data_IF_038976295526
#
_entry.id   IF_038976295526
#
_cell.length_a   1.000
_cell.length_b   1.000
_cell.length_c   1.000
_cell.angle_alpha   90.00
_cell.angle_beta   90.00
_cell.angle_gamma   90.00
#
_symmetry.space_group_name_H-M   'P 1'
#
loop_
_entity.id
_entity.type
_entity.pdbx_description
1 polymer ?
2 polymer ?
3 polymer ?
4 non-polymer ?
#
loop_
_entity_poly.entity_id
_entity_poly.type
_entity_poly.pdbx_seq_one_letter_code
_entity_poly.pdbx_strand_id
2 'polydeoxyribonucleotide' '(DA)(DT)(DC)(DA)(DG)(DT)(DC)(DT)(DA)(DG)(DA)(DC)(DA)(DT)(DA)(DC)' ?
3 'polydeoxyribonucleotide' '(DT)(DG)(DT)(DA)(DT)(DG)(DT)(DC)(DT)(DA)(DG)(DA)(DC)(DT)(DG)(DA)' ?
#
# COMPACT_ATOMS: atom_id res chain seq x y z
N UNK A 11 31.47 -14.77 -18.24
CA UNK A 11 30.19 -15.00 -18.94
C UNK A 11 30.25 -14.68 -20.48
N UNK A 12 29.81 -15.67 -21.30
CA UNK A 12 30.07 -15.87 -22.73
C UNK A 12 29.15 -15.02 -23.63
N UNK A 13 29.58 -14.72 -24.88
CA UNK A 13 28.72 -13.89 -25.77
C UNK A 13 27.41 -14.55 -26.16
N UNK A 14 27.44 -15.81 -26.61
CA UNK A 14 26.19 -16.49 -26.89
C UNK A 14 25.37 -16.64 -25.63
N UNK A 15 26.02 -17.05 -24.54
CA UNK A 15 25.33 -17.23 -23.27
C UNK A 15 24.73 -15.92 -22.79
N UNK A 16 25.47 -14.80 -22.93
CA UNK A 16 24.95 -13.52 -22.48
C UNK A 16 23.68 -13.14 -23.22
N UNK A 17 23.66 -13.41 -24.52
CA UNK A 17 22.49 -13.06 -25.30
C UNK A 17 21.26 -13.82 -24.81
N UNK A 18 21.39 -15.15 -24.70
CA UNK A 18 20.27 -15.95 -24.25
C UNK A 18 19.82 -15.50 -22.88
N UNK A 19 20.78 -15.18 -22.01
CA UNK A 19 20.41 -14.73 -20.67
C UNK A 19 19.64 -13.43 -20.71
N UNK A 20 19.77 -12.66 -21.79
CA UNK A 20 18.99 -11.44 -21.92
C UNK A 20 17.50 -11.70 -21.92
N UNK A 21 17.08 -12.83 -22.46
CA UNK A 21 15.68 -13.22 -22.51
C UNK A 21 15.19 -13.95 -21.27
N UNK A 22 16.11 -14.37 -20.39
CA UNK A 22 15.75 -15.12 -19.19
C UNK A 22 14.82 -14.31 -18.30
N UNK A 23 13.80 -14.99 -17.79
CA UNK A 23 12.93 -14.39 -16.77
C UNK A 23 13.64 -14.44 -15.42
N UNK A 24 13.18 -13.64 -14.48
CA UNK A 24 13.81 -13.56 -13.18
C UNK A 24 12.88 -14.17 -12.15
N UNK A 25 13.47 -14.82 -11.14
CA UNK A 25 12.65 -15.35 -10.06
C UNK A 25 11.99 -14.17 -9.36
N UNK A 26 10.96 -14.46 -8.56
CA UNK A 26 10.25 -13.35 -7.92
C UNK A 26 11.22 -12.53 -7.10
N UNK A 27 12.18 -13.21 -6.47
CA UNK A 27 13.16 -12.52 -5.65
C UNK A 27 14.09 -11.66 -6.49
N UNK A 28 14.52 -12.14 -7.66
CA UNK A 28 15.36 -11.29 -8.51
C UNK A 28 14.57 -10.05 -8.96
N UNK A 29 13.29 -10.24 -9.29
CA UNK A 29 12.48 -9.09 -9.68
C UNK A 29 12.27 -8.15 -8.49
N UNK A 30 12.01 -8.70 -7.31
CA UNK A 30 11.90 -7.85 -6.12
C UNK A 30 13.19 -7.09 -5.87
N UNK A 31 14.33 -7.74 -6.08
CA UNK A 31 15.60 -7.06 -5.88
C UNK A 31 15.70 -5.83 -6.78
N UNK A 32 15.22 -5.96 -8.03
CA UNK A 32 15.33 -4.84 -8.95
C UNK A 32 14.57 -3.64 -8.39
N UNK A 33 13.38 -3.86 -7.82
CA UNK A 33 12.61 -2.75 -7.23
C UNK A 33 13.36 -2.17 -6.04
N UNK A 34 13.94 -3.03 -5.21
CA UNK A 34 14.61 -2.54 -4.01
C UNK A 34 15.77 -1.64 -4.36
N UNK A 35 16.56 -2.01 -5.37
CA UNK A 35 17.63 -1.15 -5.82
C UNK A 35 17.07 0.10 -6.47
N UNK A 36 16.04 -0.08 -7.29
CA UNK A 36 15.40 1.04 -7.96
C UNK A 36 14.86 2.01 -6.93
N UNK A 37 14.31 1.50 -5.83
CA UNK A 37 13.89 2.38 -4.76
C UNK A 37 15.08 3.14 -4.18
N UNK A 38 16.18 2.44 -3.88
CA UNK A 38 17.33 3.09 -3.25
C UNK A 38 17.91 4.18 -4.14
N UNK A 39 18.06 3.89 -5.44
CA UNK A 39 18.60 4.90 -6.34
C UNK A 39 17.76 6.17 -6.30
N UNK A 40 16.43 6.01 -6.27
CA UNK A 40 15.53 7.17 -6.18
C UNK A 40 15.90 8.06 -5.01
N UNK A 41 16.23 7.44 -3.87
CA UNK A 41 16.62 8.21 -2.69
C UNK A 41 17.96 8.90 -2.92
N UNK A 42 18.91 8.16 -3.49
CA UNK A 42 20.29 8.64 -3.60
C UNK A 42 20.44 9.74 -4.64
N UNK A 43 19.65 9.69 -5.73
CA UNK A 43 19.77 10.71 -6.78
C UNK A 43 19.58 12.11 -6.22
N UNK A 44 18.74 12.27 -5.20
CA UNK A 44 18.52 13.59 -4.60
C UNK A 44 19.78 14.14 -3.93
N UNK A 45 20.52 13.30 -3.20
CA UNK A 45 21.72 13.79 -2.52
C UNK A 45 22.92 13.89 -3.46
N UNK A 46 23.77 14.89 -3.21
CA UNK A 46 24.87 15.19 -4.11
C UNK A 46 25.94 14.13 -3.96
N UNK A 47 26.27 13.46 -5.06
CA UNK A 47 27.35 12.51 -5.08
C UNK A 47 27.09 11.18 -4.39
N UNK A 48 25.89 10.93 -3.89
CA UNK A 48 25.62 9.65 -3.26
C UNK A 48 25.74 8.49 -4.24
N UNK A 49 25.21 8.67 -5.45
CA UNK A 49 25.26 7.63 -6.48
C UNK A 49 26.69 7.28 -6.85
N UNK A 50 27.48 8.30 -7.16
CA UNK A 50 28.86 8.08 -7.51
C UNK A 50 29.58 7.35 -6.39
N UNK A 51 29.26 7.71 -5.14
CA UNK A 51 29.87 7.04 -4.00
C UNK A 51 29.42 5.60 -3.89
N UNK A 52 28.12 5.35 -3.96
CA UNK A 52 27.67 3.97 -3.87
C UNK A 52 28.31 3.14 -4.97
N UNK A 53 28.40 3.72 -6.17
CA UNK A 53 29.08 3.09 -7.29
C UNK A 53 30.54 2.86 -6.98
N UNK A 54 31.18 3.78 -6.25
CA UNK A 54 32.57 3.62 -5.86
C UNK A 54 32.77 2.40 -4.97
N UNK A 55 31.92 2.24 -3.95
CA UNK A 55 32.12 1.17 -2.99
C UNK A 55 32.02 -0.18 -3.67
N UNK A 56 30.98 -0.37 -4.49
CA UNK A 56 30.75 -1.65 -5.13
C UNK A 56 31.80 -1.95 -6.22
N UNK A 57 32.23 -0.94 -6.97
CA UNK A 57 33.20 -1.17 -8.05
C UNK A 57 34.60 -1.41 -7.50
N UNK A 58 35.02 -0.67 -6.47
CA UNK A 58 36.36 -0.80 -5.89
C UNK A 58 36.19 -1.31 -4.47
N UNK A 59 36.14 -2.62 -4.28
CA UNK A 59 35.84 -3.15 -2.94
C UNK A 59 36.92 -2.91 -1.91
N UNK A 60 38.18 -3.10 -2.29
CA UNK A 60 39.27 -2.93 -1.33
C UNK A 60 39.34 -1.52 -0.76
N UNK A 61 39.27 -0.52 -1.64
CA UNK A 61 39.44 0.88 -1.24
C UNK A 61 38.27 1.34 -0.37
N UNK A 62 38.54 2.02 0.75
CA UNK A 62 37.44 2.42 1.64
C UNK A 62 36.55 3.46 1.00
N UNK A 63 35.31 3.49 1.47
CA UNK A 63 34.34 4.43 0.94
C UNK A 63 33.58 5.04 2.09
N UNK A 64 33.10 6.27 1.90
CA UNK A 64 32.28 6.93 2.89
C UNK A 64 30.89 6.34 2.90
N UNK A 65 30.18 6.56 4.00
CA UNK A 65 28.82 6.04 4.14
C UNK A 65 27.91 6.53 3.01
N UNK A 66 26.99 5.66 2.61
CA UNK A 66 25.86 6.03 1.78
C UNK A 66 24.63 5.68 2.59
N UNK A 67 23.76 6.66 2.83
CA UNK A 67 22.71 6.56 3.83
C UNK A 67 21.33 6.96 3.33
N UNK A 68 20.32 6.44 4.02
CA UNK A 68 18.91 6.77 3.82
C UNK A 68 18.30 7.08 5.18
N UNK A 69 17.23 7.87 5.24
CA UNK A 69 16.63 8.18 6.54
C UNK A 69 16.07 6.93 7.19
N UNK A 70 16.16 6.89 8.51
CA UNK A 70 15.76 5.73 9.29
C UNK A 70 14.28 5.79 9.58
N UNK A 71 13.61 4.65 9.43
CA UNK A 71 12.22 4.62 9.87
C UNK A 71 12.15 4.46 11.39
N UNK A 72 10.98 4.74 11.94
CA UNK A 72 10.84 4.71 13.40
C UNK A 72 11.13 3.32 13.96
N UNK A 73 10.55 2.29 13.37
CA UNK A 73 10.90 0.95 13.82
C UNK A 73 12.18 0.46 13.16
N UNK A 74 12.72 1.24 12.21
CA UNK A 74 13.93 0.91 11.50
C UNK A 74 13.72 0.15 10.21
N UNK A 75 12.50 -0.32 9.93
CA UNK A 75 12.22 -1.11 8.76
C UNK A 75 12.07 -0.24 7.51
N UNK A 76 12.15 -0.89 6.37
CA UNK A 76 11.93 -0.25 5.08
C UNK A 76 10.97 -1.13 4.29
N UNK A 77 10.02 -0.51 3.61
CA UNK A 77 9.06 -1.28 2.81
C UNK A 77 9.37 -1.00 1.35
N UNK A 78 9.52 -2.05 0.57
CA UNK A 78 9.72 -1.90 -0.87
C UNK A 78 8.84 -2.94 -1.56
N UNK A 79 7.93 -2.46 -2.42
CA UNK A 79 7.01 -3.30 -3.17
C UNK A 79 6.33 -4.32 -2.26
N UNK A 80 5.71 -3.82 -1.20
CA UNK A 80 4.87 -4.57 -0.25
C UNK A 80 5.64 -5.41 0.76
N UNK A 81 6.96 -5.45 0.72
CA UNK A 81 7.78 -6.26 1.63
C UNK A 81 8.62 -5.40 2.57
N UNK A 82 8.65 -5.80 3.82
CA UNK A 82 9.34 -5.07 4.88
C UNK A 82 10.59 -5.84 5.31
N UNK A 83 11.66 -5.10 5.51
CA UNK A 83 12.95 -5.62 5.90
C UNK A 83 13.72 -4.49 6.54
N UNK A 84 15.00 -4.79 6.94
CA UNK A 84 15.94 -3.82 7.48
C UNK A 84 16.86 -3.28 6.38
N UNK A 85 17.21 -2.00 6.37
CA UNK A 85 17.93 -1.45 5.19
C UNK A 85 19.29 -2.08 4.93
N UNK A 86 20.15 -2.17 5.94
CA UNK A 86 21.45 -2.76 5.70
C UNK A 86 21.33 -4.23 5.30
N UNK A 87 20.41 -4.95 5.94
CA UNK A 87 20.23 -6.36 5.60
C UNK A 87 19.80 -6.50 4.15
N UNK A 88 18.83 -5.70 3.72
CA UNK A 88 18.35 -5.81 2.34
C UNK A 88 19.47 -5.59 1.33
N UNK A 89 20.13 -4.44 1.40
CA UNK A 89 21.13 -4.09 0.40
C UNK A 89 22.40 -4.94 0.51
N UNK A 90 22.69 -5.49 1.69
CA UNK A 90 23.79 -6.44 1.78
C UNK A 90 23.48 -7.74 1.07
N UNK A 91 22.23 -8.18 1.07
CA UNK A 91 21.83 -9.34 0.26
C UNK A 91 22.03 -9.10 -1.23
N UNK A 92 21.73 -7.89 -1.69
CA UNK A 92 21.83 -7.63 -3.10
C UNK A 92 23.28 -7.71 -3.56
N UNK A 93 24.18 -7.09 -2.82
CA UNK A 93 25.52 -6.91 -3.36
C UNK A 93 26.60 -7.79 -2.75
N UNK A 94 26.36 -8.40 -1.58
CA UNK A 94 27.42 -9.17 -0.95
C UNK A 94 27.00 -10.61 -0.68
N UNK A 95 26.07 -10.85 0.24
CA UNK A 95 25.66 -12.21 0.58
C UNK A 95 24.22 -12.44 0.22
N UNK A 96 23.96 -13.14 -0.88
CA UNK A 96 22.55 -13.33 -1.30
C UNK A 96 21.76 -14.21 -0.36
N UNK A 97 22.44 -14.99 0.50
CA UNK A 97 21.79 -15.90 1.43
C UNK A 97 21.68 -15.33 2.83
N UNK A 98 22.09 -14.08 3.02
CA UNK A 98 22.06 -13.46 4.34
C UNK A 98 20.67 -13.60 4.93
N UNK A 99 20.61 -13.98 6.21
CA UNK A 99 19.30 -14.30 6.76
C UNK A 99 18.70 -13.26 7.68
N UNK A 100 19.49 -12.54 8.48
CA UNK A 100 18.90 -11.56 9.39
C UNK A 100 19.94 -10.52 9.76
N UNK A 101 19.52 -9.51 10.54
CA UNK A 101 20.51 -8.50 10.96
C UNK A 101 21.50 -9.06 11.97
N UNK A 102 21.21 -10.22 12.59
CA UNK A 102 22.14 -10.82 13.52
C UNK A 102 23.43 -11.25 12.82
N UNK A 103 23.31 -11.71 11.58
CA UNK A 103 24.50 -12.09 10.82
C UNK A 103 25.37 -10.91 10.44
N UNK A 104 24.91 -9.69 10.64
CA UNK A 104 25.69 -8.50 10.29
C UNK A 104 26.14 -7.74 11.54
N UNK A 105 27.33 -7.15 11.46
CA UNK A 105 27.87 -6.21 12.43
C UNK A 105 28.59 -5.11 11.66
N UNK A 106 28.63 -3.91 12.20
CA UNK A 106 29.24 -2.81 11.44
C UNK A 106 30.76 -2.75 11.55
N UNK A 107 31.38 -2.22 10.50
CA UNK A 107 32.79 -1.85 10.51
C UNK A 107 32.95 -0.52 11.25
N UNK A 108 34.14 -0.32 11.83
CA UNK A 108 34.37 0.93 12.56
C UNK A 108 34.33 2.14 11.65
N UNK A 109 34.60 1.93 10.37
CA UNK A 109 34.66 3.03 9.40
C UNK A 109 33.30 3.72 9.30
N UNK A 110 32.21 2.97 9.41
CA UNK A 110 30.86 3.51 9.24
C UNK A 110 30.48 4.52 10.33
N UNK A 111 29.96 5.67 9.91
CA UNK A 111 29.47 6.68 10.85
C UNK A 111 27.97 6.55 11.13
N UNK A 112 27.21 5.78 10.35
CA UNK A 112 25.76 5.67 10.53
C UNK A 112 25.28 4.22 10.47
N UNK A 113 25.69 3.40 11.41
CA UNK A 113 25.27 2.00 11.36
C UNK A 113 23.81 1.88 11.74
N UNK A 114 23.26 0.69 11.52
CA UNK A 114 21.85 0.48 11.80
C UNK A 114 21.54 0.68 13.28
N UNK A 115 22.34 0.07 14.16
CA UNK A 115 22.08 0.19 15.58
C UNK A 115 22.21 1.61 16.07
N UNK A 116 22.80 2.49 15.26
CA UNK A 116 23.13 3.84 15.67
C UNK A 116 21.92 4.57 16.24
N UNK A 117 20.73 4.21 15.81
CA UNK A 117 19.51 4.85 16.25
C UNK A 117 19.55 6.34 15.92
N UNK A 118 20.30 6.72 14.89
CA UNK A 118 20.37 8.09 14.44
C UNK A 118 19.31 8.36 13.38
N UNK A 119 19.21 9.63 12.99
CA UNK A 119 18.25 9.98 11.95
C UNK A 119 18.52 9.20 10.67
N UNK A 120 19.78 8.94 10.35
CA UNK A 120 20.14 8.25 9.11
C UNK A 120 20.71 6.85 9.38
N UNK A 121 20.58 5.98 8.39
CA UNK A 121 21.17 4.65 8.45
C UNK A 121 21.93 4.39 7.16
N UNK A 122 23.18 4.01 7.31
CA UNK A 122 24.07 3.69 6.20
C UNK A 122 23.71 2.32 5.64
N UNK A 123 23.58 2.26 4.32
CA UNK A 123 23.36 1.02 3.61
C UNK A 123 24.56 0.65 2.74
N UNK A 124 25.71 1.24 3.00
CA UNK A 124 26.91 0.83 2.29
C UNK A 124 27.20 -0.62 2.65
N UNK A 125 27.18 -1.56 1.69
CA UNK A 125 27.35 -2.97 2.05
C UNK A 125 28.73 -3.26 2.56
N UNK A 126 29.72 -2.43 2.25
CA UNK A 126 31.08 -2.66 2.67
C UNK A 126 31.41 -1.94 3.95
N UNK A 127 30.41 -1.40 4.64
CA UNK A 127 30.59 -0.90 5.99
C UNK A 127 29.99 -1.85 6.99
N UNK A 128 29.78 -3.11 6.59
CA UNK A 128 29.28 -4.13 7.49
C UNK A 128 30.07 -5.42 7.26
N UNK A 129 30.13 -6.28 8.28
CA UNK A 129 30.85 -7.53 8.14
C UNK A 129 29.91 -8.65 8.50
N UNK A 130 29.86 -9.68 7.65
CA UNK A 130 29.01 -10.83 7.92
C UNK A 130 29.74 -11.76 8.87
N UNK A 131 29.01 -12.25 9.87
CA UNK A 131 29.51 -13.26 10.80
C UNK A 131 28.37 -14.21 11.10
N UNK A 132 28.72 -15.35 11.71
CA UNK A 132 27.70 -16.33 12.09
C UNK A 132 26.79 -15.82 13.23
N UNK B 11 -36.13 -16.91 -8.36
CA UNK B 11 -36.09 -17.95 -9.39
C UNK B 11 -35.66 -19.32 -8.82
N UNK B 12 -35.26 -20.27 -9.67
CA UNK B 12 -35.06 -21.64 -9.20
C UNK B 12 -33.97 -21.73 -8.14
N UNK B 13 -34.11 -22.65 -7.19
CA UNK B 13 -33.05 -22.82 -6.20
C UNK B 13 -31.78 -23.32 -6.84
N UNK B 14 -31.90 -24.24 -7.82
CA UNK B 14 -30.72 -24.72 -8.53
C UNK B 14 -30.03 -23.57 -9.25
N UNK B 15 -30.82 -22.68 -9.86
CA UNK B 15 -30.25 -21.53 -10.54
C UNK B 15 -29.41 -20.71 -9.58
N UNK B 16 -29.89 -20.53 -8.35
CA UNK B 16 -29.07 -19.82 -7.38
C UNK B 16 -27.82 -20.59 -7.03
N UNK B 17 -27.93 -21.90 -6.83
CA UNK B 17 -26.75 -22.67 -6.48
C UNK B 17 -25.73 -22.61 -7.60
N UNK B 18 -26.15 -22.83 -8.84
CA UNK B 18 -25.19 -22.67 -9.93
C UNK B 18 -24.56 -21.28 -9.91
N UNK B 19 -25.36 -20.26 -9.61
CA UNK B 19 -24.80 -18.92 -9.48
C UNK B 19 -23.83 -18.82 -8.32
N UNK B 20 -24.04 -19.61 -7.27
CA UNK B 20 -23.12 -19.60 -6.14
C UNK B 20 -21.70 -19.94 -6.53
N UNK B 21 -21.54 -20.81 -7.53
CA UNK B 21 -20.23 -21.18 -8.04
C UNK B 21 -19.69 -20.20 -9.06
N UNK B 22 -20.47 -19.19 -9.45
CA UNK B 22 -20.01 -18.23 -10.43
C UNK B 22 -18.76 -17.52 -9.91
N UNK B 23 -17.74 -17.40 -10.77
CA UNK B 23 -16.66 -16.50 -10.41
C UNK B 23 -17.11 -15.07 -10.63
N UNK B 24 -16.50 -14.14 -9.90
CA UNK B 24 -16.86 -12.74 -9.99
C UNK B 24 -15.74 -11.98 -10.66
N UNK B 25 -16.11 -10.98 -11.47
CA UNK B 25 -15.12 -10.12 -12.12
C UNK B 25 -14.36 -9.34 -11.06
N UNK B 26 -13.28 -8.67 -11.47
CA UNK B 26 -12.48 -7.96 -10.49
C UNK B 26 -13.33 -6.96 -9.72
N UNK B 27 -14.29 -6.30 -10.39
CA UNK B 27 -15.12 -5.33 -9.70
C UNK B 27 -16.00 -5.99 -8.65
N UNK B 28 -16.57 -7.14 -8.98
CA UNK B 28 -17.39 -7.84 -8.01
C UNK B 28 -16.57 -8.25 -6.79
N UNK B 29 -15.35 -8.70 -7.00
CA UNK B 29 -14.48 -9.02 -5.87
C UNK B 29 -14.07 -7.77 -5.11
N UNK B 30 -13.72 -6.69 -5.84
CA UNK B 30 -13.33 -5.45 -5.17
C UNK B 30 -14.46 -4.91 -4.32
N UNK B 31 -15.69 -5.02 -4.80
CA UNK B 31 -16.80 -4.55 -3.98
C UNK B 31 -16.87 -5.32 -2.68
N UNK B 32 -16.68 -6.64 -2.73
CA UNK B 32 -16.74 -7.39 -1.49
C UNK B 32 -15.71 -6.86 -0.51
N UNK B 33 -14.50 -6.59 -1.00
CA UNK B 33 -13.45 -6.05 -0.13
C UNK B 33 -13.86 -4.67 0.40
N UNK B 34 -14.48 -3.84 -0.44
CA UNK B 34 -14.88 -2.52 0.01
C UNK B 34 -15.92 -2.60 1.11
N UNK B 35 -16.84 -3.54 1.00
CA UNK B 35 -17.83 -3.76 2.05
C UNK B 35 -17.16 -4.27 3.31
N UNK B 36 -16.20 -5.18 3.16
CA UNK B 36 -15.52 -5.70 4.35
C UNK B 36 -14.83 -4.56 5.07
N UNK B 37 -14.23 -3.64 4.31
CA UNK B 37 -13.55 -2.53 4.94
C UNK B 37 -14.52 -1.70 5.77
N UNK B 38 -15.69 -1.38 5.20
CA UNK B 38 -16.63 -0.56 5.93
C UNK B 38 -17.13 -1.30 7.16
N UNK B 39 -17.52 -2.56 6.98
CA UNK B 39 -18.05 -3.33 8.11
C UNK B 39 -16.99 -3.42 9.20
N UNK B 40 -15.72 -3.57 8.82
CA UNK B 40 -14.68 -3.53 9.83
C UNK B 40 -14.72 -2.20 10.57
N UNK B 41 -14.89 -1.08 9.85
CA UNK B 41 -14.98 0.21 10.53
C UNK B 41 -16.22 0.32 11.40
N UNK B 42 -17.38 -0.12 10.89
CA UNK B 42 -18.65 0.10 11.58
C UNK B 42 -18.81 -0.74 12.85
N UNK B 43 -18.22 -1.93 12.94
CA UNK B 43 -18.33 -2.71 14.17
C UNK B 43 -17.84 -1.92 15.38
N UNK B 44 -16.86 -1.03 15.18
CA UNK B 44 -16.33 -0.20 16.26
C UNK B 44 -17.41 0.70 16.84
N UNK B 45 -18.24 1.29 15.99
CA UNK B 45 -19.32 2.19 16.40
C UNK B 45 -20.55 1.44 16.90
N UNK B 46 -21.27 2.06 17.83
CA UNK B 46 -22.40 1.40 18.50
C UNK B 46 -23.62 1.35 17.59
N UNK B 47 -24.09 0.15 17.27
CA UNK B 47 -25.34 -0.02 16.56
C UNK B 47 -25.35 0.50 15.15
N UNK B 48 -24.24 1.03 14.66
CA UNK B 48 -24.22 1.55 13.30
C UNK B 48 -24.59 0.46 12.31
N UNK B 49 -24.09 -0.75 12.55
CA UNK B 49 -24.44 -1.87 11.70
C UNK B 49 -25.94 -2.08 11.69
N UNK B 50 -26.54 -2.12 12.88
CA UNK B 50 -27.96 -2.32 12.96
C UNK B 50 -28.68 -1.24 12.18
N UNK B 51 -28.19 0.00 12.26
CA UNK B 51 -28.79 1.11 11.54
C UNK B 51 -28.65 0.95 10.03
N UNK B 52 -27.43 0.65 9.57
CA UNK B 52 -27.22 0.55 8.14
C UNK B 52 -28.14 -0.48 7.53
N UNK B 53 -28.35 -1.60 8.22
CA UNK B 53 -29.31 -2.58 7.73
C UNK B 53 -30.72 -2.01 7.72
N UNK B 54 -31.07 -1.18 8.71
CA UNK B 54 -32.41 -0.60 8.71
C UNK B 54 -32.64 0.19 7.44
N UNK B 55 -31.66 1.00 7.06
CA UNK B 55 -31.78 1.83 5.86
C UNK B 55 -31.89 0.96 4.63
N UNK B 56 -31.02 -0.02 4.50
CA UNK B 56 -31.04 -0.87 3.32
C UNK B 56 -32.30 -1.71 3.28
N UNK B 57 -32.77 -2.16 4.44
CA UNK B 57 -33.97 -3.01 4.48
C UNK B 57 -35.24 -2.22 4.19
N UNK B 58 -35.42 -1.05 4.80
CA UNK B 58 -36.64 -0.26 4.63
C UNK B 58 -36.29 1.04 3.91
N UNK B 59 -36.33 1.04 2.58
CA UNK B 59 -36.01 2.25 1.84
C UNK B 59 -37.00 3.35 2.12
N UNK B 60 -38.29 3.01 2.24
CA UNK B 60 -39.26 4.03 2.53
C UNK B 60 -38.98 4.72 3.86
N UNK B 61 -38.76 3.92 4.91
CA UNK B 61 -38.60 4.49 6.25
C UNK B 61 -37.31 5.29 6.32
N UNK B 62 -37.35 6.55 6.78
CA UNK B 62 -36.11 7.33 6.83
C UNK B 62 -35.16 6.76 7.89
N UNK B 63 -33.86 6.98 7.67
CA UNK B 63 -32.84 6.44 8.55
C UNK B 63 -31.80 7.48 8.90
N UNK B 64 -31.22 7.33 10.08
CA UNK B 64 -30.20 8.23 10.59
C UNK B 64 -28.89 8.01 9.85
N UNK B 65 -28.04 9.04 9.87
CA UNK B 65 -26.76 8.97 9.18
C UNK B 65 -25.92 7.80 9.71
N UNK B 66 -25.16 7.18 8.81
CA UNK B 66 -24.11 6.22 9.11
C UNK B 66 -22.83 6.78 8.55
N UNK B 67 -21.80 6.96 9.40
CA UNK B 67 -20.63 7.75 9.02
C UNK B 67 -19.29 7.04 9.30
N UNK B 68 -18.28 7.42 8.51
CA UNK B 68 -16.91 6.92 8.62
C UNK B 68 -16.01 8.13 8.66
N UNK B 69 -14.76 7.98 9.14
CA UNK B 69 -13.88 9.14 9.26
C UNK B 69 -13.55 9.73 7.90
N UNK B 70 -13.40 11.04 7.87
CA UNK B 70 -13.14 11.75 6.62
C UNK B 70 -11.64 11.87 6.40
N UNK B 71 -11.17 11.46 5.22
CA UNK B 71 -9.78 11.66 4.90
C UNK B 71 -9.53 13.11 4.47
N UNK B 72 -8.26 13.51 4.47
CA UNK B 72 -7.95 14.91 4.17
C UNK B 72 -8.34 15.29 2.76
N UNK B 73 -7.98 14.49 1.77
CA UNK B 73 -8.47 14.83 0.45
C UNK B 73 -9.89 14.31 0.22
N UNK B 74 -10.44 13.59 1.20
CA UNK B 74 -11.80 13.10 1.14
C UNK B 74 -11.95 11.74 0.54
N UNK B 75 -10.91 11.21 -0.11
CA UNK B 75 -10.91 9.91 -0.75
C UNK B 75 -10.75 8.78 0.27
N UNK B 76 -11.14 7.61 -0.15
CA UNK B 76 -11.00 6.42 0.66
C UNK B 76 -10.29 5.38 -0.18
N UNK B 77 -9.39 4.63 0.41
CA UNK B 77 -8.66 3.62 -0.33
C UNK B 77 -9.09 2.24 0.14
N UNK B 78 -9.38 1.36 -0.81
CA UNK B 78 -9.69 -0.03 -0.52
C UNK B 78 -8.91 -0.88 -1.48
N UNK B 79 -8.04 -1.75 -0.95
CA UNK B 79 -7.32 -2.72 -1.77
C UNK B 79 -6.70 -2.05 -2.99
N UNK B 80 -5.98 -0.96 -2.75
CA UNK B 80 -5.22 -0.23 -3.74
C UNK B 80 -6.06 0.72 -4.59
N UNK B 81 -7.37 0.81 -4.40
CA UNK B 81 -8.21 1.64 -5.26
C UNK B 81 -8.79 2.82 -4.48
N UNK B 82 -8.74 3.99 -5.09
CA UNK B 82 -9.17 5.22 -4.44
C UNK B 82 -10.40 5.77 -5.12
N UNK B 83 -11.39 6.16 -4.32
CA UNK B 83 -12.66 6.66 -4.79
C UNK B 83 -13.26 7.48 -3.67
N UNK B 84 -14.46 8.04 -3.93
CA UNK B 84 -15.04 8.79 -2.84
C UNK B 84 -15.99 7.90 -2.06
N UNK B 85 -16.04 8.03 -0.72
CA UNK B 85 -16.78 7.06 0.09
C UNK B 85 -18.25 6.97 -0.22
N UNK B 86 -18.93 8.12 -0.36
CA UNK B 86 -20.34 8.04 -0.66
C UNK B 86 -20.56 7.42 -2.03
N UNK B 87 -19.71 7.76 -3.01
CA UNK B 87 -19.86 7.16 -4.34
C UNK B 87 -19.60 5.66 -4.30
N UNK B 88 -18.58 5.23 -3.54
CA UNK B 88 -18.26 3.81 -3.51
C UNK B 88 -19.48 3.03 -3.04
N UNK B 89 -19.97 3.38 -1.85
CA UNK B 89 -21.05 2.65 -1.23
C UNK B 89 -22.39 2.87 -1.93
N UNK B 90 -22.57 4.01 -2.57
CA UNK B 90 -23.75 4.19 -3.38
C UNK B 90 -23.72 3.30 -4.61
N UNK B 91 -22.53 3.07 -5.19
CA UNK B 91 -22.40 2.12 -6.28
C UNK B 91 -22.78 0.71 -5.84
N UNK B 92 -22.49 0.37 -4.59
CA UNK B 92 -22.78 -0.98 -4.13
C UNK B 92 -24.27 -1.23 -3.97
N UNK B 93 -24.98 -0.32 -3.31
CA UNK B 93 -26.34 -0.64 -2.90
C UNK B 93 -27.45 0.05 -3.66
N UNK B 94 -27.19 1.12 -4.40
CA UNK B 94 -28.28 1.79 -5.09
C UNK B 94 -28.05 1.81 -6.60
N UNK B 95 -27.09 2.56 -7.10
CA UNK B 95 -26.89 2.60 -8.55
C UNK B 95 -25.51 2.05 -8.83
N UNK B 96 -25.41 0.84 -9.37
CA UNK B 96 -24.09 0.27 -9.61
C UNK B 96 -23.35 0.94 -10.73
N UNK B 97 -24.01 1.79 -11.53
CA UNK B 97 -23.40 2.46 -12.67
C UNK B 97 -23.02 3.91 -12.38
N UNK B 98 -23.12 4.34 -11.13
CA UNK B 98 -22.76 5.70 -10.77
C UNK B 98 -21.31 6.00 -11.16
N UNK B 99 -21.07 7.19 -11.73
CA UNK B 99 -19.77 7.51 -12.34
C UNK B 99 -18.91 8.47 -11.55
N UNK B 100 -19.48 9.46 -10.89
CA UNK B 100 -18.68 10.44 -10.15
C UNK B 100 -19.57 11.11 -9.12
N UNK B 101 -18.96 11.96 -8.30
CA UNK B 101 -19.75 12.72 -7.32
C UNK B 101 -20.67 13.77 -7.96
N UNK B 102 -20.42 14.17 -9.22
CA UNK B 102 -21.29 15.12 -9.89
C UNK B 102 -22.70 14.59 -10.03
N UNK B 103 -22.85 13.28 -10.19
CA UNK B 103 -24.14 12.63 -10.25
C UNK B 103 -24.85 12.54 -8.90
N UNK B 104 -24.20 12.87 -7.79
CA UNK B 104 -24.82 12.77 -6.48
C UNK B 104 -25.01 14.13 -5.83
N UNK B 105 -26.13 14.27 -5.14
CA UNK B 105 -26.41 15.39 -4.27
C UNK B 105 -27.02 14.84 -2.98
N UNK B 106 -26.81 15.51 -1.87
CA UNK B 106 -27.29 14.99 -0.58
C UNK B 106 -28.75 15.33 -0.30
N UNK B 107 -29.39 14.45 0.46
CA UNK B 107 -30.72 14.74 0.97
C UNK B 107 -30.63 15.74 2.11
N UNK B 108 -31.73 16.44 2.34
CA UNK B 108 -31.76 17.39 3.44
C UNK B 108 -31.60 16.66 4.76
N UNK B 109 -32.03 15.41 4.81
CA UNK B 109 -32.05 14.65 6.04
C UNK B 109 -30.64 14.46 6.57
N UNK B 110 -29.67 14.28 5.68
CA UNK B 110 -28.30 14.00 6.10
C UNK B 110 -27.67 15.18 6.82
N UNK B 111 -27.04 14.89 7.97
CA UNK B 111 -26.26 15.86 8.74
C UNK B 111 -24.76 15.76 8.47
N UNK B 112 -24.28 14.75 7.72
CA UNK B 112 -22.84 14.58 7.46
C UNK B 112 -22.59 14.28 5.99
N UNK B 113 -22.99 15.16 5.07
CA UNK B 113 -22.86 14.86 3.65
C UNK B 113 -21.41 15.00 3.21
N UNK B 114 -21.15 14.50 2.00
CA UNK B 114 -19.76 14.48 1.50
C UNK B 114 -19.18 15.88 1.45
N UNK B 115 -19.87 16.81 0.80
CA UNK B 115 -19.26 18.11 0.64
C UNK B 115 -19.07 18.87 1.95
N UNK B 116 -19.81 18.49 3.00
CA UNK B 116 -19.86 19.26 4.24
C UNK B 116 -18.48 19.49 4.86
N UNK B 117 -17.47 18.70 4.48
CA UNK B 117 -16.11 18.90 5.00
C UNK B 117 -16.08 18.77 6.53
N UNK B 118 -16.94 17.88 7.07
CA UNK B 118 -17.05 17.59 8.48
C UNK B 118 -16.13 16.45 8.91
N UNK B 119 -16.12 16.18 10.23
CA UNK B 119 -15.27 15.12 10.78
C UNK B 119 -15.64 13.74 10.23
N UNK B 120 -16.93 13.41 10.18
CA UNK B 120 -17.39 12.12 9.68
C UNK B 120 -18.15 12.33 8.39
N UNK B 121 -18.25 11.28 7.60
CA UNK B 121 -18.92 11.33 6.31
C UNK B 121 -19.99 10.28 6.28
N UNK B 122 -21.20 10.66 5.94
CA UNK B 122 -22.25 9.67 5.92
C UNK B 122 -22.11 8.82 4.68
N UNK B 123 -22.17 7.50 4.86
CA UNK B 123 -22.13 6.62 3.71
C UNK B 123 -23.48 5.96 3.49
N UNK B 124 -24.50 6.43 4.17
CA UNK B 124 -25.85 5.93 3.97
C UNK B 124 -26.30 6.20 2.55
N UNK B 125 -26.56 5.17 1.74
CA UNK B 125 -26.90 5.41 0.34
C UNK B 125 -28.24 6.09 0.18
N UNK B 126 -29.10 5.98 1.17
CA UNK B 126 -30.41 6.57 1.13
C UNK B 126 -30.41 7.97 1.73
N UNK B 127 -29.23 8.57 1.91
CA UNK B 127 -29.10 9.98 2.21
C UNK B 127 -28.55 10.76 1.03
N UNK B 128 -28.62 10.20 -0.16
CA UNK B 128 -28.21 10.93 -1.35
C UNK B 128 -29.18 10.65 -2.48
N UNK B 129 -29.22 11.55 -3.45
CA UNK B 129 -30.09 11.44 -4.60
C UNK B 129 -29.22 11.62 -5.83
N UNK B 130 -29.45 10.79 -6.84
CA UNK B 130 -28.70 10.87 -8.07
C UNK B 130 -29.29 11.89 -9.02
N UNK B 131 -28.43 12.64 -9.69
CA UNK B 131 -28.85 13.60 -10.71
C UNK B 131 -27.96 13.44 -11.93
N UNK B 132 -28.57 13.56 -13.12
CA UNK B 132 -27.79 13.46 -14.34
C UNK B 132 -26.83 14.65 -14.46
N UNK B 133 -25.56 14.50 -14.05
CA UNK B 133 -24.51 15.43 -14.50
C UNK B 133 -23.09 14.84 -14.48
#
# INVERSE_FOLDING_TARGET
>A
MTSMASLFSFTSPAVKRLLGWKQGDEEEKWAEKAVDALVKKLKKKKGAMEELEKALSSPGQPSKCVTIPRSLDGRLQVSHRKGLPHVIYCRVWRWPDLQSHHELKPLDICEFPFGSKQKEVCINPYHYKRVESPVLPPVLVPRLEHHHHH
>B
MTSMASLFSFTSPAVKRLLGWKQGDEEEKWAEKAVDALVKKLKKKKGAMEELEKALSSPGQPSKCVTIPRSLDGRLQVSHRKGLPHVIYCRVWRWPDLQSHHELKPLDICEFPFGSKQKEVCINPYHYKRVESPVLPPVLVPRLEHHHHH
#
